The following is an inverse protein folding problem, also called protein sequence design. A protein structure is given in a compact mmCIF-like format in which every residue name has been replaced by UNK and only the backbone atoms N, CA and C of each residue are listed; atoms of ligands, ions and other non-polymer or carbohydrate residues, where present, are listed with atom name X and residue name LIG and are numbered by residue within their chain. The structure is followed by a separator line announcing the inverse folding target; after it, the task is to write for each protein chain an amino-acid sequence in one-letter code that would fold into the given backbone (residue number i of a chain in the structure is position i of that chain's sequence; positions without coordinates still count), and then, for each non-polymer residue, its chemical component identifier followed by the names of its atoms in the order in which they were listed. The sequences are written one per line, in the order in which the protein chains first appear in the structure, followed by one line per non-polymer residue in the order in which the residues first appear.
data_IF_314393100639
#
_entry.id   IF_314393100639
#
_cell.length_a   1.000
_cell.length_b   1.000
_cell.length_c   1.000
_cell.angle_alpha   90.00
_cell.angle_beta   90.00
_cell.angle_gamma   90.00
#
_symmetry.space_group_name_H-M   'P 1'
#
loop_
_entity.id
_entity.type
_entity.pdbx_description
1 polymer ?
#
# COMPACT_ATOMS: atom_id res chain seq x y z
N UNK A 1 2.71 -0.20 -7.46
CA UNK A 1 4.27 -0.79 -7.66
C UNK A 1 4.30 -1.17 -5.99
N UNK A 2 5.75 -2.35 -6.19
CA UNK A 2 6.12 -2.58 -5.15
C UNK A 2 7.47 -2.17 -4.87
N UNK A 3 8.27 -1.86 -3.79
CA UNK A 3 9.76 -1.15 -3.65
C UNK A 3 9.86 0.47 -4.11
N UNK A 4 8.77 1.36 -4.35
CA UNK A 4 8.73 2.35 -5.72
C UNK A 4 8.78 3.62 -4.59
N UNK A 5 10.32 4.31 -4.48
CA UNK A 5 10.48 5.73 -3.86
C UNK A 5 10.05 6.48 -4.79
N UNK A 6 9.52 7.79 -4.00
CA UNK A 6 8.96 8.72 -4.32
C UNK A 6 9.81 9.69 -5.10
N UNK A 7 11.06 9.49 -5.58
CA UNK A 7 11.39 9.71 -6.63
C UNK A 7 11.40 9.52 -7.97
N UNK A 8 11.05 7.86 -7.69
CA UNK A 8 10.92 7.07 -9.09
C UNK A 8 9.48 7.72 -10.14
N UNK A 9 9.05 8.05 -9.27
CA UNK A 9 7.61 8.88 -10.20
C UNK A 9 7.91 10.33 -10.79
N UNK A 10 7.75 10.32 -12.04
CA UNK A 10 8.20 11.52 -12.49
C UNK A 10 6.99 12.85 -12.21
N UNK A 11 6.21 12.64 -11.59
CA UNK A 11 5.28 13.47 -11.11
C UNK A 11 6.14 14.47 -9.45
N UNK A 12 7.27 13.17 -8.70
CA UNK A 12 7.62 13.77 -7.71
C UNK A 12 8.96 14.28 -8.47
N UNK A 13 9.69 13.87 -9.25
CA UNK A 13 11.04 13.88 -9.39
C UNK A 13 11.22 15.08 -10.17
N UNK A 14 9.65 15.22 -11.28
CA UNK A 14 10.18 16.55 -12.33
C UNK A 14 11.21 15.70 -13.90
N UNK A 15 11.10 14.58 -13.57
CA UNK A 15 12.04 14.35 -14.90
C UNK A 15 13.20 14.03 -14.61
N UNK A 16 13.88 13.83 -13.31
CA UNK A 16 15.26 14.30 -13.04
C UNK A 16 15.70 12.65 -13.33
N UNK A 17 14.94 11.62 -12.49
CA UNK A 17 15.20 10.18 -12.72
C UNK A 17 15.50 9.80 -14.55
N UNK A 18 15.29 10.67 -15.50
CA UNK A 18 15.98 10.30 -17.02
C UNK A 18 14.44 9.78 -17.34
N UNK A 19 13.54 9.42 -16.98
CA UNK A 19 12.21 8.96 -17.70
C UNK A 19 10.86 9.30 -16.94
N UNK A 20 10.00 9.38 -17.70
CA UNK A 20 8.73 9.39 -17.05
C UNK A 20 7.56 8.50 -17.02
N UNK A 21 6.59 8.62 -16.31
CA UNK A 21 5.29 7.90 -16.01
C UNK A 21 4.18 8.79 -16.13
N UNK A 22 4.10 8.76 -17.19
CA UNK A 22 3.03 9.72 -18.21
C UNK A 22 1.45 9.58 -17.44
N UNK A 23 1.12 8.26 -17.24
CA UNK A 23 -0.46 7.81 -16.74
C UNK A 23 -0.45 8.25 -15.09
N UNK A 24 0.84 7.83 -14.66
CA UNK A 24 0.51 8.41 -13.22
C UNK A 24 0.38 9.83 -13.04
N UNK A 25 1.72 10.30 -13.80
CA UNK A 25 1.68 11.93 -13.68
C UNK A 25 0.33 12.68 -14.10
N UNK A 26 -0.47 11.45 -14.92
CA UNK A 26 -1.84 12.25 -15.42
C UNK A 26 -3.00 12.68 -14.30
N UNK A 27 -2.96 11.03 -13.31
CA UNK A 27 -3.48 11.00 -12.44
C UNK A 27 -2.98 12.36 -10.98
N UNK A 28 -1.96 12.41 -11.08
CA UNK A 28 -1.73 13.48 -10.43
C UNK A 28 -1.65 14.85 -10.91
N UNK A 29 -2.06 15.14 -11.53
CA UNK A 29 -2.64 16.46 -12.49
C UNK A 29 -4.28 16.62 -12.61
N UNK A 30 -4.75 15.29 -12.45
CA UNK A 30 -6.38 15.48 -12.72
C UNK A 30 -6.93 15.42 -10.65
N UNK A 31 -5.96 14.98 -9.85
CA UNK A 31 -6.38 14.39 -8.52
C UNK A 31 -5.51 15.45 -8.10
N UNK A 32 -5.08 14.57 -6.61
CA UNK A 32 -4.00 15.12 -5.62
C UNK A 32 -3.18 14.33 -5.63
N UNK A 33 -1.89 15.02 -5.59
CA UNK A 33 -0.37 14.46 -5.40
C UNK A 33 -0.41 14.87 -3.84
N UNK A 34 0.15 14.37 -2.88
CA UNK A 34 0.08 13.85 -1.69
C UNK A 34 1.91 14.14 -1.41
N UNK A 35 2.32 15.44 -0.60
CA UNK A 35 3.41 15.62 -0.44
C UNK A 35 4.34 15.10 1.17
N UNK A 36 3.41 14.45 1.88
CA UNK A 36 3.72 13.55 3.00
C UNK A 36 2.78 12.53 3.01
N UNK A 37 3.44 11.23 3.17
CA UNK A 37 2.80 9.64 2.75
C UNK A 37 3.75 8.51 3.81
N UNK A 38 3.29 8.25 4.17
CA UNK A 38 3.91 7.35 5.55
C UNK A 38 3.52 6.37 5.51
N UNK A 39 4.48 4.49 5.13
CA UNK A 39 4.44 3.47 5.12
C UNK A 39 5.28 2.23 5.60
N UNK A 40 4.76 1.29 6.37
CA UNK A 40 5.32 1.15 7.38
C UNK A 40 6.61 0.03 6.55
N UNK A 41 7.61 -0.15 7.11
CA UNK A 41 8.44 -0.89 6.97
C UNK A 41 8.88 -2.04 6.69
N UNK A 42 8.38 -2.37 5.23
CA UNK A 42 8.56 -4.00 4.73
C UNK A 42 6.78 -4.49 4.28
N UNK A 43 7.68 -5.11 3.29
CA UNK A 43 5.76 -5.54 2.52
C UNK A 43 5.22 -6.53 3.32
N UNK A 44 4.96 -6.84 3.90
CA UNK A 44 4.17 -7.45 4.66
C UNK A 44 3.82 -6.89 5.78
N UNK A 45 4.33 -5.70 6.58
CA UNK A 45 4.21 -4.91 7.19
C UNK A 45 3.35 -3.46 6.90
N UNK A 46 3.66 -2.84 5.60
CA UNK A 46 3.14 -1.70 4.79
C UNK A 46 1.78 -2.70 4.06
N UNK A 47 1.71 -4.03 3.74
CA UNK A 47 0.45 -4.38 3.40
C UNK A 47 -0.65 -4.51 4.05
N UNK A 48 -0.21 -5.70 5.12
CA UNK A 48 -1.10 -5.49 6.52
C UNK A 48 -2.03 -4.61 6.90
N UNK A 49 -0.89 -3.33 7.42
CA UNK A 49 -1.49 -2.31 7.78
C UNK A 49 -2.25 -1.32 7.03
N UNK A 50 -2.23 -1.69 5.48
CA UNK A 50 -2.82 -1.19 4.38
C UNK A 50 -4.03 -1.35 4.12
N UNK A 51 -4.33 -2.96 4.19
CA UNK A 51 -5.23 -3.50 4.11
C UNK A 51 -6.55 -3.50 5.57
N UNK A 52 -5.73 -3.58 6.39
CA UNK A 52 -6.59 -3.47 7.99
C UNK A 52 -6.58 -2.39 8.57
N UNK A 53 -6.58 -1.05 7.86
CA UNK A 53 -6.39 0.10 8.87
C UNK A 53 -5.59 -0.10 10.43
N UNK A 54 -4.78 -0.68 10.51
CA UNK A 54 -4.25 -1.34 12.20
C UNK A 54 -3.14 -1.03 12.16
N UNK A 55 -2.47 -0.36 12.92
CA UNK A 55 -1.30 -0.86 13.55
C UNK A 55 -0.30 -1.99 13.08
N UNK A 56 1.02 -2.33 13.05
CA UNK A 56 1.33 -3.42 12.80
C UNK A 56 1.35 -4.71 13.98
N UNK A 57 1.82 -3.43 14.95
CA UNK A 57 1.66 -3.88 16.10
C UNK A 57 -0.02 -4.72 16.83
N UNK A 58 -1.21 -4.65 16.15
CA UNK A 58 -2.56 -5.15 16.59
C UNK A 58 -2.47 -6.54 15.41
N UNK A 59 -2.01 -6.71 14.73
CA UNK A 59 -1.97 -7.86 14.04
C UNK A 59 -0.19 -8.54 14.06
N UNK A 60 0.22 -8.44 14.72
CA UNK A 60 1.39 -8.90 14.88
C UNK A 60 2.36 -8.70 13.55
N UNK A 61 1.87 -8.22 12.26
CA UNK A 61 2.37 -8.49 10.78
C UNK A 61 3.89 -7.30 10.49
N UNK A 62 4.90 -7.59 11.74
CA UNK A 62 5.73 -6.25 11.99
C UNK A 62 6.94 -6.64 10.98
N UNK A 63 6.88 -7.60 10.73
CA UNK A 63 8.30 -8.32 9.99
C UNK A 63 7.96 -9.16 8.84
N UNK A 64 9.15 -8.80 7.83
CA UNK A 64 8.80 -10.54 6.56
C UNK A 64 8.49 -11.60 6.72
N UNK A 65 7.50 -12.17 7.23
CA UNK A 65 6.52 -13.50 7.16
C UNK A 65 7.65 -14.54 6.02
N UNK A 66 7.84 -15.79 6.27
CA UNK A 66 8.61 -17.04 5.40
C UNK A 66 7.87 -17.54 5.19
N UNK A 67 7.87 -18.09 3.97
CA UNK A 67 6.87 -19.31 3.34
C UNK A 67 6.56 -20.66 4.27
N UNK A 68 5.60 -20.92 5.05
CA UNK A 68 4.97 -21.94 5.95
C UNK A 68 5.61 -21.33 7.31
N UNK A 69 5.57 -20.28 7.77
CA UNK A 69 5.19 -19.75 8.88
C UNK A 69 3.99 -19.55 9.45
N UNK A 70 3.94 -19.88 11.14
CA UNK A 70 2.04 -20.22 11.21
C UNK A 70 2.21 -18.58 11.55
N UNK A 71 2.62 -17.85 11.33
CA UNK A 71 2.27 -16.12 11.61
C UNK A 71 1.54 -15.56 10.55
N UNK A 72 0.07 -15.27 10.51
CA UNK A 72 -0.56 -14.42 9.04
C UNK A 72 -1.50 -13.64 9.97
N UNK A 73 -2.12 -12.85 9.19
CA UNK A 73 -3.31 -12.47 9.42
C UNK A 73 -4.37 -13.21 9.62
N UNK A 74 -5.00 -12.72 11.00
CA UNK A 74 -6.15 -14.00 11.07
C UNK A 74 -7.47 -13.80 10.88
N UNK A 75 -8.53 -14.31 10.99
CA UNK A 75 -9.67 -14.62 10.28
C UNK A 75 -10.22 -13.46 10.96
N UNK A 76 -10.32 -13.27 12.17
CA UNK A 76 -10.53 -11.66 12.72
C UNK A 76 -10.66 -10.27 12.78
N UNK A 77 -9.24 -10.10 11.84
CA UNK A 77 -8.06 -9.15 11.48
C UNK A 77 -9.20 -8.46 10.21
N UNK A 78 -10.53 -7.27 10.37
CA UNK A 78 -11.08 -7.06 9.79
C UNK A 78 -10.34 -6.24 8.42
N UNK A 79 -10.89 -6.92 6.75
CA UNK A 79 -10.13 -5.97 5.58
C UNK A 79 -11.07 -4.77 5.03
N UNK A 80 -10.21 -3.89 4.34
CA UNK A 80 -11.05 -3.13 3.56
C UNK A 80 -12.17 -3.89 2.32
N UNK A 81 -11.58 -5.00 1.96
CA UNK A 81 -12.39 -5.78 0.93
C UNK A 81 -13.89 -6.47 2.25
N UNK A 82 -13.66 -6.92 3.34
CA UNK A 82 -14.50 -7.29 4.03
C UNK A 82 -15.93 -6.77 4.14
N UNK A 83 -15.23 -5.37 5.09
CA UNK A 83 -16.22 -4.23 4.85
C UNK A 83 -16.71 -4.26 3.30
N UNK A 84 -16.50 -3.85 2.30
CA UNK A 84 -17.23 -3.35 0.94
C UNK A 84 -18.14 -4.23 0.83
N UNK A 85 -17.39 -6.03 0.69
CA UNK A 85 -18.43 -7.02 -0.07
C UNK A 85 -19.93 -6.59 0.41
N UNK A 86 -20.35 -6.86 1.82
CA UNK A 86 -21.88 -6.76 2.20
C UNK A 86 -22.34 -5.61 1.87
N UNK A 87 -21.38 -4.05 1.30
CA UNK A 87 -21.82 -3.26 0.62
C UNK A 87 -22.60 -3.20 -0.87
N UNK A 88 -22.18 -4.69 -1.53
CA UNK A 88 -22.15 -5.02 -3.14
C UNK A 88 -21.59 -4.50 -3.90
N UNK A 89 -20.13 -4.17 -3.24
CA UNK A 89 -18.93 -3.88 -4.24
C UNK A 89 -18.36 -5.53 -4.46
N UNK A 90 -18.06 -5.51 -6.07
CA UNK A 90 -17.22 -6.31 -6.20
C UNK A 90 -15.40 -5.93 -5.62
N UNK A 91 -14.99 -7.32 -5.17
CA UNK A 91 -13.93 -7.63 -4.46
C UNK A 91 -12.88 -8.05 -5.26
N UNK A 92 -11.40 -8.43 -5.66
CA UNK A 92 -10.62 -9.12 -6.35
C UNK A 92 -9.48 -8.24 -6.64
#
# INVERSE_FOLDING_TARGET
GDDIGISNLSCYSRGMMGYHTPNIDRIASEGMLFTDSYGEQSCTAGRSSFITGQSVYRTGMSKVGMPGMDIGLQKEDPTIAELLKPMGYATG
#
